data_IF_614810538644
#
_entry.id   IF_614810538644
#
_cell.length_a   1.000
_cell.length_b   1.000
_cell.length_c   1.000
_cell.angle_alpha   90.00
_cell.angle_beta   90.00
_cell.angle_gamma   90.00
#
_symmetry.space_group_name_H-M   'P 1'
#
loop_
_entity.id
_entity.type
_entity.pdbx_description
1 polymer ?
#
# COMPACT_ATOMS: atom_id res chain seq x y z
N UNK A 1 -17.59 41.85 6.62
CA UNK A 1 -16.70 41.54 6.70
C UNK A 1 -16.34 40.75 7.97
N UNK A 2 -16.11 39.54 7.91
CA UNK A 2 -15.97 38.84 8.92
C UNK A 2 -15.24 37.28 9.16
N UNK A 3 -13.60 37.65 8.91
CA UNK A 3 -12.91 36.56 9.07
C UNK A 3 -12.88 35.93 10.24
N UNK A 4 -13.21 34.38 10.00
CA UNK A 4 -13.20 33.29 11.31
C UNK A 4 -12.23 32.71 10.65
N UNK A 5 -10.59 32.97 11.59
CA UNK A 5 -9.85 32.08 12.01
C UNK A 5 -10.13 30.63 12.62
N UNK A 6 -10.44 29.78 12.05
CA UNK A 6 -10.73 28.48 13.32
C UNK A 6 -9.00 27.48 13.48
N UNK A 7 -8.98 27.74 14.08
CA UNK A 7 -7.05 27.49 14.17
C UNK A 7 -6.78 26.12 13.94
N UNK A 8 -5.94 25.68 13.49
CA UNK A 8 -5.23 24.43 13.43
C UNK A 8 -5.05 23.52 14.33
N UNK A 9 -6.17 22.57 14.29
CA UNK A 9 -5.82 21.48 15.29
C UNK A 9 -4.71 20.65 15.17
N UNK A 10 -4.09 20.44 16.33
CA UNK A 10 -2.99 19.41 15.72
C UNK A 10 -3.65 18.16 15.14
N UNK A 11 -3.06 18.01 14.25
CA UNK A 11 -3.42 16.97 13.28
C UNK A 11 -2.57 15.65 13.66
N UNK A 12 -3.91 15.05 14.48
CA UNK A 12 -3.46 13.88 15.20
C UNK A 12 -3.74 12.67 14.14
N UNK A 13 -2.84 13.04 12.94
CA UNK A 13 -2.98 11.93 12.27
C UNK A 13 -2.00 10.66 13.01
N UNK A 14 -2.23 9.54 12.64
CA UNK A 14 -1.80 8.08 13.28
C UNK A 14 -0.90 8.32 12.74
N UNK A 15 0.52 8.16 12.95
CA UNK A 15 1.48 8.17 12.12
C UNK A 15 2.16 6.07 12.35
N UNK A 16 1.83 5.85 11.29
CA UNK A 16 2.41 4.31 11.41
C UNK A 16 3.97 4.65 11.00
N UNK A 17 4.78 3.34 11.92
CA UNK A 17 6.11 2.93 11.45
C UNK A 17 6.21 2.20 10.58
N UNK A 18 7.39 2.24 9.19
CA UNK A 18 7.81 1.35 8.43
C UNK A 18 7.76 0.11 8.78
N UNK A 19 7.52 -0.49 9.75
CA UNK A 19 7.50 -1.72 10.03
C UNK A 19 6.33 -2.42 9.91
N UNK A 20 5.01 -1.51 10.52
CA UNK A 20 3.45 -1.76 10.48
C UNK A 20 3.49 -1.91 8.45
N UNK A 21 3.88 -0.63 8.07
CA UNK A 21 4.30 -0.47 6.74
C UNK A 21 4.11 -1.97 5.94
N UNK A 22 5.46 -2.16 6.22
CA UNK A 22 5.34 -3.42 5.66
C UNK A 22 4.96 -4.91 5.80
N UNK A 23 4.50 -5.06 7.00
CA UNK A 23 3.37 -5.98 7.45
C UNK A 23 1.79 -5.84 7.29
N UNK A 24 1.72 -4.58 6.88
CA UNK A 24 0.20 -4.52 6.73
C UNK A 24 0.10 -4.73 5.10
N UNK A 25 1.24 -4.32 4.15
CA UNK A 25 1.28 -4.77 2.88
C UNK A 25 1.46 -6.25 2.27
N UNK A 26 2.46 -7.20 3.04
CA UNK A 26 2.56 -8.66 3.32
C UNK A 26 1.23 -9.16 4.18
N UNK A 27 0.17 -8.92 4.85
CA UNK A 27 -0.97 -9.35 5.30
C UNK A 27 -1.99 -9.13 3.71
N UNK A 28 -1.74 -8.04 3.47
CA UNK A 28 -2.89 -7.54 2.29
C UNK A 28 -2.61 -8.71 1.01
N UNK A 29 -1.19 -9.34 0.64
CA UNK A 29 -0.82 -10.07 -0.39
C UNK A 29 -0.88 -11.43 0.32
N UNK A 30 -1.41 -11.76 1.13
CA UNK A 30 -1.96 -13.22 1.84
C UNK A 30 -3.21 -12.97 1.62
N UNK A 31 -4.29 -11.89 1.83
CA UNK A 31 -5.35 -11.89 2.33
C UNK A 31 -6.41 -11.79 0.64
N UNK A 32 -7.46 -12.16 1.32
CA UNK A 32 -8.45 -12.75 0.26
C UNK A 32 -8.85 -10.95 -0.38
N UNK A 33 -8.36 -9.97 0.37
CA UNK A 33 -8.97 -8.65 -0.55
C UNK A 33 -8.29 -7.86 0.06
N UNK A 34 -7.98 -6.24 -0.51
CA UNK A 34 -6.76 -5.54 0.66
C UNK A 34 -8.51 -5.06 1.18
N UNK A 35 -9.19 -5.25 1.12
CA UNK A 35 -10.38 -4.71 2.34
C UNK A 35 -10.59 -5.54 3.58
N UNK A 36 -10.35 -7.16 3.29
CA UNK A 36 -10.33 -7.81 4.63
C UNK A 36 -9.16 -7.56 5.29
N UNK A 37 -7.87 -7.67 4.72
CA UNK A 37 -6.67 -6.85 5.64
C UNK A 37 -7.05 -5.77 5.89
N UNK A 38 -7.36 -4.66 5.65
CA UNK A 38 -7.31 -3.37 6.54
C UNK A 38 -8.13 -3.23 7.02
N UNK A 39 -9.40 -4.36 7.28
CA UNK A 39 -10.36 -4.29 8.86
C UNK A 39 -9.29 -5.01 9.75
N UNK A 40 -8.89 -6.19 9.55
CA UNK A 40 -8.12 -6.52 10.68
C UNK A 40 -7.18 -5.72 11.01
N UNK A 41 -6.82 -5.05 10.48
CA UNK A 41 -5.43 -3.86 10.91
C UNK A 41 -6.18 -2.93 11.37
N UNK A 42 -7.60 -2.49 10.94
CA UNK A 42 -8.03 -0.88 12.01
C UNK A 42 -7.76 0.33 10.89
N UNK A 43 -7.90 -0.69 9.47
CA UNK A 43 -6.64 1.06 8.62
C UNK A 43 -7.71 1.19 7.81
N UNK A 44 -7.94 2.41 6.86
CA UNK A 44 -8.53 3.16 5.68
C UNK A 44 -7.92 1.41 4.66
N UNK A 45 -9.07 0.84 4.05
CA UNK A 45 -8.55 0.17 2.72
C UNK A 45 -7.75 1.04 2.22
N UNK A 46 -8.19 2.36 1.14
CA UNK A 46 -7.72 3.18 0.38
C UNK A 46 -6.10 3.34 0.51
N UNK A 47 -5.57 3.91 2.01
CA UNK A 47 -4.76 4.13 2.57
C UNK A 47 -3.70 2.42 2.00
N UNK A 48 -3.94 1.37 2.74
CA UNK A 48 -3.77 -0.04 2.43
C UNK A 48 -3.69 -0.20 0.50
N UNK A 49 -4.40 0.35 -0.04
CA UNK A 49 -4.45 0.13 -1.49
C UNK A 49 -3.14 1.14 -2.24
N UNK A 50 -3.22 1.97 -1.51
CA UNK A 50 -2.03 2.74 -2.18
C UNK A 50 -0.68 2.84 -1.68
N UNK A 51 -0.18 2.04 -0.34
CA UNK A 51 0.63 1.55 -0.15
C UNK A 51 1.25 0.64 -0.68
N UNK A 52 0.41 -0.44 -1.25
CA UNK A 52 0.37 -1.51 -2.36
C UNK A 52 0.76 -1.38 -3.66
N UNK A 53 0.59 0.00 -4.08
CA UNK A 53 0.59 0.49 -5.01
C UNK A 53 2.34 1.28 -5.19
N UNK A 54 2.60 1.87 -4.33
CA UNK A 54 3.68 2.50 -3.89
C UNK A 54 4.72 1.34 -4.28
N UNK A 55 4.68 -0.03 -3.36
CA UNK A 55 5.43 -0.97 -3.14
C UNK A 55 5.66 -1.39 -4.72
N UNK A 56 4.56 -1.73 -4.89
CA UNK A 56 4.57 -2.59 -6.85
C UNK A 56 5.62 -1.38 -7.53
N UNK A 57 5.41 0.18 -7.34
CA UNK A 57 6.24 0.95 -8.08
C UNK A 57 7.49 1.31 -7.84
N UNK A 58 8.02 1.02 -6.30
CA UNK A 58 9.32 0.45 -5.60
C UNK A 58 10.12 -0.67 -6.31
N UNK A 59 9.42 -1.19 -7.01
CA UNK A 59 9.86 -2.78 -7.61
C UNK A 59 9.88 -2.80 -9.13
N UNK A 60 9.00 -2.69 -9.47
CA UNK A 60 8.44 -2.50 -10.96
C UNK A 60 8.62 -1.31 -11.37
N UNK A 61 9.27 0.01 -10.75
CA UNK A 61 8.97 1.18 -11.52
C UNK A 61 8.01 1.66 -11.93
N UNK A 62 6.47 0.82 -12.28
CA UNK A 62 5.48 1.54 -12.61
C UNK A 62 4.06 0.37 -12.20
N UNK A 63 2.63 0.99 -11.89
CA UNK A 63 1.92 -0.46 -11.84
C UNK A 63 1.57 -0.72 -13.18
N UNK A 64 1.79 -0.30 -14.28
CA UNK A 64 1.39 -1.07 -15.03
C UNK A 64 2.25 -2.50 -15.51
N UNK A 65 3.51 -2.13 -15.72
CA UNK A 65 4.27 -3.21 -15.62
C UNK A 65 4.21 -3.98 -15.47
N UNK A 66 3.95 -3.90 -13.69
CA UNK A 66 3.53 -4.96 -12.69
C UNK A 66 2.29 -5.89 -13.29
N UNK A 67 1.43 -5.32 -13.82
CA UNK A 67 0.45 -5.91 -14.53
C UNK A 67 0.73 -6.58 -15.60
N UNK A 68 2.07 -6.59 -16.19
CA UNK A 68 1.97 -6.59 -17.53
C UNK A 68 2.40 -8.34 -17.49
N UNK A 69 1.43 -9.15 -18.20
CA UNK A 69 1.73 -10.62 -18.06
C UNK A 69 3.32 -10.90 -18.44
N UNK A 70 3.58 -10.92 -19.32
CA UNK A 70 5.15 -10.96 -19.87
C UNK A 70 6.31 -11.01 -18.95
N UNK A 71 5.98 -9.35 -18.27
CA UNK A 71 7.25 -9.03 -16.90
C UNK A 71 6.85 -10.23 -15.54
N UNK A 72 5.36 -10.40 -15.72
CA UNK A 72 5.31 -11.64 -14.25
C UNK A 72 5.66 -13.24 -14.71
N UNK A 73 5.78 -13.27 -16.13
CA UNK A 73 5.99 -14.38 -16.42
C UNK A 73 7.78 -14.77 -16.34
N UNK A 74 8.84 -13.81 -17.06
CA UNK A 74 9.90 -13.39 -16.64
C UNK A 74 10.41 -13.88 -15.50
N UNK A 75 9.92 -12.44 -14.26
CA UNK A 75 9.86 -13.16 -13.06
C UNK A 75 10.31 -13.88 -12.43
N UNK A 76 8.58 -14.70 -12.52
CA UNK A 76 8.40 -16.39 -12.00
C UNK A 76 9.27 -17.16 -12.80
N UNK A 77 9.80 -17.02 -14.16
CA UNK A 77 10.85 -17.99 -14.22
C UNK A 77 12.55 -17.83 -13.52
N UNK A 78 12.87 -16.49 -13.52
CA UNK A 78 13.99 -15.84 -12.69
C UNK A 78 14.31 -16.95 -11.30
N UNK A 79 12.47 -16.43 -10.53
CA UNK A 79 12.70 -17.28 -9.36
C UNK A 79 12.75 -18.74 -9.14
N UNK A 80 12.31 -19.31 -10.20
CA UNK A 80 12.56 -20.97 -10.50
C UNK A 80 13.84 -20.70 -10.54
N UNK A 81 15.07 -20.49 -11.12
CA UNK A 81 16.01 -20.39 -11.36
C UNK A 81 17.19 -20.36 -10.50
N UNK A 82 16.78 -20.07 -9.47
CA UNK A 82 17.30 -19.58 -8.00
C UNK A 82 17.11 -20.31 -7.17
#
# INVERSE_FOLDING_TARGET
MASKSSGASPDKRRKYDEAFKAEAVRLASGSRSTQSAAQQLGISPKLLYRRQQAQVVAEVGSVEVARDPEVRALRARLKRAE
#
